data_IF_059428020486
#
_entry.id   IF_059428020486
#
_cell.length_a   1.000
_cell.length_b   1.000
_cell.length_c   1.000
_cell.angle_alpha   90.00
_cell.angle_beta   90.00
_cell.angle_gamma   90.00
#
_symmetry.space_group_name_H-M   'P 1'
#
loop_
_entity.id
_entity.type
_entity.pdbx_description
1 polymer ?
#
# COMPACT_ATOMS: atom_id res chain seq x y z
N UNK A 1 -43.43 38.44 67.60
CA UNK A 1 -43.28 37.77 65.83
C UNK A 1 -42.84 38.34 64.61
N UNK A 2 -41.66 37.95 64.45
CA UNK A 2 -41.52 38.40 62.99
C UNK A 2 -39.84 37.43 62.97
N UNK A 3 -40.08 36.44 62.21
CA UNK A 3 -39.23 35.57 61.53
C UNK A 3 -39.48 34.37 60.21
N UNK A 4 -40.44 34.72 60.11
CA UNK A 4 -40.91 33.85 58.84
C UNK A 4 -41.63 34.17 57.43
N UNK A 5 -40.38 35.34 57.13
CA UNK A 5 -40.30 36.66 55.48
C UNK A 5 -39.58 36.35 54.71
N UNK A 6 -38.43 35.29 55.10
CA UNK A 6 -37.24 35.69 54.28
C UNK A 6 -36.95 34.80 53.71
N UNK A 7 -37.81 33.50 53.21
CA UNK A 7 -37.09 31.77 53.06
C UNK A 7 -37.99 31.50 51.43
N UNK A 8 -39.36 32.88 51.36
CA UNK A 8 -39.94 32.70 50.16
C UNK A 8 -39.50 33.50 49.28
N UNK A 9 -38.64 34.50 49.32
CA UNK A 9 -38.86 35.49 48.19
C UNK A 9 -36.96 34.85 47.21
N UNK A 10 -35.83 33.73 48.03
CA UNK A 10 -34.97 33.54 47.28
C UNK A 10 -35.59 32.46 46.42
N UNK A 11 -36.68 31.60 46.95
CA UNK A 11 -37.12 31.23 45.55
C UNK A 11 -37.84 30.90 44.14
N UNK A 12 -38.18 32.52 44.72
CA UNK A 12 -38.98 33.19 43.07
C UNK A 12 -38.26 33.58 42.29
N UNK A 13 -37.06 34.15 42.80
CA UNK A 13 -35.46 34.50 42.04
C UNK A 13 -34.85 33.67 41.34
N UNK A 14 -35.00 32.55 41.79
CA UNK A 14 -33.95 31.39 41.18
C UNK A 14 -34.65 30.53 40.19
N UNK A 15 -36.21 31.03 40.04
CA UNK A 15 -36.48 30.15 38.68
C UNK A 15 -36.40 30.76 37.59
N UNK A 16 -36.39 32.13 37.40
CA UNK A 16 -36.11 33.21 36.02
C UNK A 16 -34.65 32.80 35.85
N UNK A 17 -33.79 32.11 36.34
CA UNK A 17 -32.05 32.19 36.31
C UNK A 17 -32.38 30.35 36.47
N UNK A 18 -32.73 29.31 36.21
CA UNK A 18 -32.67 28.24 36.01
C UNK A 18 -33.87 28.00 34.57
N UNK A 19 -34.10 29.16 33.95
CA UNK A 19 -35.13 29.10 33.00
C UNK A 19 -33.83 29.22 31.96
N UNK A 20 -33.30 30.10 32.07
CA UNK A 20 -32.27 31.16 30.75
C UNK A 20 -31.38 30.25 31.25
N UNK A 21 -30.91 29.24 31.64
CA UNK A 21 -29.63 27.73 31.45
C UNK A 21 -30.35 26.87 30.51
N UNK A 22 -31.60 26.70 31.00
CA UNK A 22 -32.19 25.32 29.98
C UNK A 22 -32.30 25.69 28.96
N UNK A 23 -32.20 27.19 28.58
CA UNK A 23 -32.77 27.62 27.14
C UNK A 23 -31.88 27.79 26.24
N UNK A 24 -30.32 27.91 27.17
CA UNK A 24 -29.01 28.06 26.54
C UNK A 24 -28.63 26.89 25.73
N UNK A 25 -28.58 25.60 26.70
CA UNK A 25 -27.99 24.37 26.50
C UNK A 25 -29.07 23.54 25.07
N UNK A 26 -30.52 24.35 24.81
CA UNK A 26 -31.81 23.54 23.76
C UNK A 26 -30.60 23.88 22.38
N UNK A 27 -30.13 24.53 22.34
CA UNK A 27 -29.75 25.12 20.78
C UNK A 27 -28.92 24.49 20.50
N UNK A 28 -27.53 24.09 21.50
CA UNK A 28 -26.52 23.46 20.53
C UNK A 28 -26.81 21.85 20.55
N UNK A 29 -27.46 21.20 21.82
CA UNK A 29 -27.95 20.00 21.58
C UNK A 29 -28.78 19.55 19.72
N UNK A 30 -29.49 20.58 19.47
CA UNK A 30 -29.72 20.64 18.17
C UNK A 30 -29.21 20.81 16.66
N UNK A 31 -27.40 21.26 17.44
CA UNK A 31 -26.96 21.78 16.18
C UNK A 31 -26.06 20.30 16.49
N UNK A 32 -25.50 19.60 16.87
CA UNK A 32 -24.45 18.67 17.02
C UNK A 32 -25.17 17.82 16.27
N UNK A 33 -27.07 17.40 16.60
CA UNK A 33 -27.60 16.35 16.01
C UNK A 33 -27.79 16.32 14.37
N UNK A 34 -27.63 17.59 14.14
CA UNK A 34 -27.79 17.97 13.13
C UNK A 34 -26.68 17.93 11.80
N UNK A 35 -25.26 18.21 12.55
CA UNK A 35 -23.82 17.47 12.16
C UNK A 35 -23.44 16.14 12.39
N UNK A 36 -24.11 15.60 13.29
CA UNK A 36 -23.71 13.97 13.12
C UNK A 36 -24.89 13.18 11.98
N UNK A 37 -26.02 14.09 11.50
CA UNK A 37 -26.45 13.97 10.47
C UNK A 37 -26.10 14.27 8.99
N UNK A 38 -25.22 15.29 9.14
CA UNK A 38 -24.71 15.76 8.09
C UNK A 38 -23.72 14.93 7.58
N UNK A 39 -23.05 14.79 8.39
CA UNK A 39 -21.74 13.80 8.31
C UNK A 39 -22.41 12.29 7.89
N UNK A 40 -22.97 11.85 8.20
CA UNK A 40 -24.20 10.31 8.05
C UNK A 40 -24.42 10.41 6.41
N UNK A 41 -24.56 11.48 6.07
CA UNK A 41 -24.79 11.63 4.85
C UNK A 41 -23.75 12.12 3.78
N UNK A 42 -22.72 12.83 3.86
CA UNK A 42 -21.97 13.05 3.67
C UNK A 42 -21.32 11.44 3.56
N UNK A 43 -20.67 10.44 4.73
CA UNK A 43 -20.45 9.18 4.40
C UNK A 43 -21.05 8.27 3.59
N UNK A 44 -22.18 8.12 3.34
CA UNK A 44 -23.15 7.65 2.59
C UNK A 44 -22.78 8.12 0.99
N UNK A 45 -22.68 9.04 0.60
CA UNK A 45 -22.64 9.81 -0.45
C UNK A 45 -21.42 9.00 -1.01
N UNK A 46 -20.05 9.27 -0.30
CA UNK A 46 -19.02 8.64 -0.36
C UNK A 46 -18.92 6.96 -0.59
N UNK A 47 -20.03 6.59 0.17
CA UNK A 47 -20.30 5.26 0.07
C UNK A 47 -20.54 4.24 -0.98
N UNK A 48 -21.51 5.05 -1.34
CA UNK A 48 -22.40 4.95 -2.76
C UNK A 48 -21.38 5.19 -4.22
N UNK A 49 -20.65 6.28 -3.79
CA UNK A 49 -19.90 6.39 -5.20
C UNK A 49 -18.39 5.39 -5.36
N UNK A 50 -17.73 4.96 -4.06
CA UNK A 50 -16.85 3.90 -4.14
C UNK A 50 -18.14 2.27 -4.40
N UNK A 51 -19.02 1.58 -4.18
CA UNK A 51 -19.73 0.95 -4.48
C UNK A 51 -20.21 0.88 -6.40
N UNK A 52 -20.35 2.53 -6.53
CA UNK A 52 -20.72 2.76 -8.08
C UNK A 52 -19.44 2.18 -8.63
N UNK A 53 -18.06 2.48 -7.93
CA UNK A 53 -17.03 2.10 -9.13
C UNK A 53 -16.68 0.56 -8.80
N UNK A 54 -16.85 -0.14 -7.46
CA UNK A 54 -16.85 -0.99 -7.51
C UNK A 54 -17.56 -2.47 -8.42
N UNK A 55 -18.63 -2.00 -8.49
CA UNK A 55 -19.82 -2.38 -9.67
C UNK A 55 -18.98 -2.23 -10.85
N UNK A 56 -18.30 -1.48 -11.84
CA UNK A 56 -17.85 -1.21 -12.66
C UNK A 56 -16.52 -1.86 -12.89
N UNK A 57 -15.64 -2.33 -11.64
CA UNK A 57 -14.44 -3.28 -11.60
C UNK A 57 -15.15 -4.25 -11.61
N UNK A 58 -15.75 -4.91 -10.60
CA UNK A 58 -16.60 -6.09 -10.77
C UNK A 58 -17.11 -6.84 -12.60
N UNK A 59 -17.81 -5.71 -12.72
CA UNK A 59 -18.45 -5.66 -14.38
C UNK A 59 -17.63 -6.28 -15.22
N UNK A 60 -15.97 -5.51 -15.39
CA UNK A 60 -15.24 -5.54 -16.25
C UNK A 60 -14.42 -6.72 -16.05
N UNK A 61 -14.08 -7.09 -14.89
CA UNK A 61 -13.71 -8.04 -14.47
C UNK A 61 -14.48 -9.49 -14.86
N UNK A 62 -15.85 -9.73 -14.72
CA UNK A 62 -16.44 -10.86 -15.29
C UNK A 62 -17.19 -10.81 -16.86
N UNK A 63 -17.15 -9.59 -17.43
CA UNK A 63 -17.40 -9.40 -18.98
C UNK A 63 -15.77 -9.14 -20.04
N UNK A 64 -15.25 -8.95 -19.24
CA UNK A 64 -13.51 -8.97 -20.23
C UNK A 64 -12.57 -9.92 -19.88
N UNK A 65 -12.28 -10.29 -18.49
CA UNK A 65 -10.99 -10.67 -17.97
C UNK A 65 -11.26 -11.75 -18.16
N UNK A 66 -12.43 -12.32 -17.59
CA UNK A 66 -12.43 -14.00 -17.65
C UNK A 66 -13.09 -14.70 -19.03
N UNK A 67 -13.27 -14.01 -19.82
CA UNK A 67 -13.85 -14.65 -21.26
C UNK A 67 -12.85 -14.61 -21.86
N UNK A 68 -11.69 -14.04 -21.35
CA UNK A 68 -10.48 -13.70 -22.34
C UNK A 68 -9.42 -14.92 -21.67
N UNK A 69 -9.33 -14.96 -20.72
CA UNK A 69 -8.82 -16.32 -19.90
C UNK A 69 -9.45 -17.30 -20.46
N UNK A 70 -10.52 -17.56 -20.63
CA UNK A 70 -11.41 -18.82 -20.68
C UNK A 70 -11.13 -19.34 -22.19
N UNK A 71 -11.42 -18.04 -22.95
CA UNK A 71 -11.10 -18.57 -24.31
C UNK A 71 -9.43 -18.87 -24.74
N UNK A 72 -8.46 -18.47 -23.61
CA UNK A 72 -7.39 -18.82 -23.80
C UNK A 72 -7.06 -20.61 -23.32
N UNK A 73 -7.83 -20.67 -22.13
CA UNK A 73 -7.54 -21.78 -22.24
C UNK A 73 -8.46 -22.57 -23.12
N UNK A 74 -9.92 -22.47 -23.15
CA UNK A 74 -10.43 -23.45 -24.58
C UNK A 74 -9.87 -23.50 -25.68
N UNK A 75 -8.47 -22.37 -26.38
CA UNK A 75 -7.95 -22.76 -27.02
C UNK A 75 -6.79 -23.60 -27.17
N UNK A 76 -6.26 -23.59 -26.19
CA UNK A 76 -5.27 -24.66 -25.52
C UNK A 76 -5.89 -26.28 -25.31
N UNK A 77 -7.03 -26.40 -24.85
CA UNK A 77 -7.57 -27.32 -24.87
C UNK A 77 -8.14 -28.28 -26.53
N UNK A 78 -8.84 -27.00 -27.02
CA UNK A 78 -8.59 -27.37 -28.76
C UNK A 78 -7.64 -27.76 -29.21
N UNK A 79 -6.22 -26.93 -29.14
CA UNK A 79 -5.09 -27.73 -30.05
C UNK A 79 -4.65 -28.51 -29.09
N UNK A 80 -4.65 -29.22 -28.00
CA UNK A 80 -4.49 -30.55 -27.21
C UNK A 80 -5.43 -31.28 -28.09
N UNK A 81 -6.40 -31.30 -28.01
CA UNK A 81 -7.24 -32.38 -28.84
C UNK A 81 -7.30 -32.54 -30.09
N UNK A 82 -7.10 -31.30 -30.89
CA UNK A 82 -6.34 -31.78 -32.80
C UNK A 82 -5.51 -32.07 -32.48
N UNK A 83 -4.53 -32.25 -31.61
CA UNK A 83 -3.52 -32.80 -31.39
C UNK A 83 -3.10 -34.35 -31.37
N UNK A 84 -4.14 -34.37 -30.64
CA UNK A 84 -4.33 -36.03 -29.79
C UNK A 84 -5.39 -37.08 -30.24
N UNK A 85 -6.61 -36.49 -31.44
CA UNK A 85 -7.44 -36.72 -31.48
C UNK A 85 -7.57 -37.22 -33.43
N UNK A 86 -6.43 -36.83 -33.95
CA UNK A 86 -6.07 -37.75 -35.07
C UNK A 86 -5.35 -38.30 -35.27
N UNK A 87 -3.67 -38.15 -34.38
CA UNK A 87 -2.75 -38.75 -34.09
C UNK A 87 -2.91 -40.48 -33.24
N UNK A 88 -4.07 -40.18 -32.73
CA UNK A 88 -4.38 -41.80 -32.25
C UNK A 88 -4.87 -42.83 -33.05
N UNK A 89 -6.05 -42.16 -33.87
CA UNK A 89 -6.49 -42.92 -34.95
C UNK A 89 -5.72 -43.54 -35.65
N UNK A 90 -5.21 -44.90 -35.11
CA UNK A 90 -4.70 -45.70 -36.06
C UNK A 90 -5.28 -45.81 -37.27
N UNK A 91 -4.52 -45.74 -38.22
CA UNK A 91 -5.45 -46.20 -39.59
C UNK A 91 -5.54 -47.53 -39.37
N UNK A 92 -6.77 -47.81 -39.74
CA UNK A 92 -6.86 -49.28 -39.51
C UNK A 92 -5.67 -50.58 -39.82
N UNK A 93 -5.49 -50.77 -38.93
CA UNK A 93 -3.95 -51.34 -38.67
C UNK A 93 -4.49 -52.72 -39.34
N UNK A 94 -3.29 -52.87 -40.43
CA UNK A 94 -3.16 -54.27 -41.14
C UNK A 94 -2.66 -54.79 -40.29
N UNK A 95 -3.48 -56.32 -40.07
CA UNK A 95 -3.05 -57.57 -39.20
C UNK A 95 -1.78 -58.27 -39.76
N UNK A 96 -0.91 -58.44 -39.34
CA UNK A 96 0.61 -59.28 -39.22
C UNK A 96 0.79 -59.78 -38.39
N UNK A 97 0.29 -61.21 -38.21
CA UNK A 97 1.37 -62.30 -37.67
C UNK A 97 0.48 -62.58 -36.14
N UNK A 98 0.00 -63.92 -35.95
CA UNK A 98 -0.13 -64.29 -34.82
C UNK A 98 0.90 -65.20 -34.35
N UNK A 99 1.82 -65.57 -33.04
CA UNK A 99 1.98 -66.54 -32.76
C UNK A 99 2.15 -66.62 -31.07
N UNK A 100 1.75 -67.18 -29.89
CA UNK A 100 2.09 -66.93 -28.42
C UNK A 100 3.30 -66.83 -28.06
N UNK A 101 2.63 -66.29 -26.73
CA UNK A 101 3.74 -66.77 -25.52
C UNK A 101 3.74 -65.21 -24.54
N UNK A 102 3.65 -65.74 -23.41
CA UNK A 102 4.70 -65.38 -22.10
C UNK A 102 4.08 -63.80 -21.34
N UNK A 103 3.38 -63.89 -20.82
CA UNK A 103 3.01 -63.04 -19.69
C UNK A 103 4.05 -62.85 -18.81
N UNK A 104 4.47 -61.50 -18.40
CA UNK A 104 5.42 -60.72 -17.27
C UNK A 104 4.82 -59.47 -17.54
N UNK A 105 4.08 -58.72 -16.50
CA UNK A 105 4.74 -57.97 -15.97
C UNK A 105 5.50 -56.31 -16.38
N UNK A 106 4.64 -55.46 -16.33
CA UNK A 106 4.78 -54.12 -15.55
C UNK A 106 4.23 -52.62 -16.17
N UNK A 107 3.54 -52.32 -15.52
CA UNK A 107 2.78 -50.42 -15.76
C UNK A 107 3.84 -49.88 -15.75
N UNK A 108 5.03 -49.98 -16.34
CA UNK A 108 5.49 -48.34 -16.58
C UNK A 108 5.73 -48.34 -17.54
N UNK A 109 4.82 -46.81 -18.19
CA UNK A 109 4.22 -46.23 -18.63
C UNK A 109 5.78 -45.43 -19.45
N UNK A 110 5.41 -45.26 -21.01
CA UNK A 110 7.43 -45.27 -21.06
C UNK A 110 7.40 -43.49 -21.20
N UNK A 111 6.64 -42.73 -20.80
CA UNK A 111 6.41 -41.30 -20.17
C UNK A 111 7.60 -41.82 -18.75
N UNK A 112 7.40 -42.26 -18.29
CA UNK A 112 7.85 -42.64 -16.42
C UNK A 112 9.35 -43.47 -16.63
N UNK A 113 9.62 -43.57 -17.88
CA UNK A 113 11.30 -44.30 -18.32
C UNK A 113 11.83 -43.64 -19.38
N UNK A 114 11.34 -42.17 -19.73
CA UNK A 114 11.77 -41.23 -20.65
C UNK A 114 11.95 -39.84 -19.14
N UNK A 115 11.61 -40.26 -18.11
CA UNK A 115 12.04 -39.40 -16.92
C UNK A 115 13.09 -39.66 -15.99
N UNK A 116 13.13 -41.52 -16.35
CA UNK A 116 14.42 -41.78 -15.97
C UNK A 116 16.07 -41.76 -16.64
N UNK A 117 15.51 -41.99 -17.89
CA UNK A 117 16.95 -42.00 -18.75
C UNK A 117 17.33 -40.70 -19.34
N UNK A 118 16.70 -39.28 -19.24
CA UNK A 118 17.04 -38.10 -19.08
C UNK A 118 18.48 -38.19 -18.09
N UNK A 119 19.33 -38.55 -18.25
CA UNK A 119 20.93 -38.24 -17.80
C UNK A 119 20.48 -36.85 -18.71
N UNK A 120 20.58 -35.67 -17.46
CA UNK A 120 20.92 -34.50 -17.61
C UNK A 120 22.52 -34.60 -17.58
N UNK A 121 23.11 -33.50 -18.49
CA UNK A 121 24.52 -33.20 -18.68
C UNK A 121 24.12 -32.25 -17.66
N UNK A 122 25.09 -32.22 -16.05
CA UNK A 122 25.05 -31.32 -15.36
C UNK A 122 25.19 -30.16 -15.57
N UNK A 123 24.11 -29.68 -15.23
CA UNK A 123 24.25 -28.18 -15.54
C UNK A 123 25.81 -27.22 -15.22
N UNK A 124 26.71 -27.56 -15.80
CA UNK A 124 27.59 -26.54 -15.50
C UNK A 124 27.41 -25.06 -16.36
N UNK A 125 26.27 -24.74 -15.57
CA UNK A 125 25.85 -23.17 -16.02
C UNK A 125 26.34 -22.50 -14.31
N UNK A 126 27.32 -22.61 -13.84
CA UNK A 126 27.95 -21.23 -13.29
C UNK A 126 27.08 -20.57 -13.89
N UNK A 127 25.62 -19.81 -13.51
CA UNK A 127 25.31 -19.13 -13.68
C UNK A 127 25.86 -18.04 -12.52
N UNK A 128 26.48 -16.79 -12.53
CA UNK A 128 26.54 -15.87 -11.53
C UNK A 128 25.09 -16.14 -10.61
N UNK A 129 25.30 -16.81 -9.14
CA UNK A 129 24.10 -16.83 -8.40
C UNK A 129 23.96 -15.32 -8.58
N UNK A 130 22.31 -15.54 -8.60
CA UNK A 130 21.82 -14.29 -8.86
C UNK A 130 22.26 -13.42 -7.56
N UNK A 131 22.87 -12.09 -7.63
CA UNK A 131 23.48 -11.21 -7.25
C UNK A 131 22.10 -11.15 -6.40
N UNK A 132 22.57 -11.13 -4.85
CA UNK A 132 21.34 -11.21 -3.54
C UNK A 132 20.23 -10.09 -3.81
N UNK A 133 19.13 -10.69 -4.88
CA UNK A 133 17.96 -9.43 -4.49
C UNK A 133 18.67 -8.77 -3.34
N UNK A 134 18.62 -7.47 -3.05
CA UNK A 134 18.59 -6.89 -1.94
C UNK A 134 16.69 -7.11 -1.39
N UNK A 135 17.06 -8.50 -0.28
CA UNK A 135 16.17 -9.11 0.30
C UNK A 135 16.27 -8.17 1.84
N UNK A 136 16.25 -6.88 1.75
CA UNK A 136 16.40 -5.93 3.02
C UNK A 136 15.27 -4.86 2.09
N UNK A 137 14.13 -5.53 2.86
CA UNK A 137 12.88 -4.15 3.19
C UNK A 137 13.47 -3.82 4.46
N UNK A 138 15.18 -3.41 4.24
CA UNK A 138 15.15 -2.57 6.19
C UNK A 138 13.94 -1.48 5.67
N UNK A 139 13.35 -1.56 6.36
CA UNK A 139 12.23 -0.17 6.73
C UNK A 139 13.41 0.21 7.58
N UNK A 140 13.84 1.51 7.36
CA UNK A 140 14.54 2.23 8.60
C UNK A 140 13.93 2.33 9.59
N UNK A 141 14.35 1.86 10.76
CA UNK A 141 13.63 2.18 11.61
C UNK A 141 13.67 3.40 12.15
N UNK A 142 13.12 4.45 11.39
CA UNK A 142 13.43 5.97 11.94
C UNK A 142 13.11 6.24 13.22
N UNK A 143 14.32 6.83 13.76
CA UNK A 143 14.36 7.39 15.52
C UNK A 143 13.02 7.98 16.17
N UNK A 144 12.86 7.49 17.13
CA UNK A 144 11.16 7.94 17.71
C UNK A 144 11.40 9.37 17.51
N UNK A 145 10.29 10.25 17.69
CA UNK A 145 10.32 11.68 17.30
C UNK A 145 10.75 12.31 18.83
N UNK A 146 11.00 13.37 19.08
CA UNK A 146 12.11 13.71 19.94
C UNK A 146 11.02 14.69 20.53
N UNK A 147 10.88 14.75 21.94
CA UNK A 147 9.62 15.84 22.43
C UNK A 147 10.32 17.32 22.47
N UNK A 148 9.37 17.90 22.69
CA UNK A 148 9.74 19.22 22.32
C UNK A 148 10.71 19.94 23.01
N UNK A 149 11.88 20.01 22.43
CA UNK A 149 13.11 20.38 23.30
C UNK A 149 13.59 21.45 22.62
N UNK A 150 14.67 22.27 23.46
CA UNK A 150 15.85 23.48 21.98
C UNK A 150 16.19 23.29 21.07
N UNK A 151 16.75 22.01 21.01
CA UNK A 151 17.74 21.16 20.04
C UNK A 151 16.70 20.35 19.14
N UNK A 152 15.42 20.75 18.59
CA UNK A 152 14.81 19.95 18.07
C UNK A 152 14.35 20.89 16.77
N UNK A 153 14.73 20.64 15.51
CA UNK A 153 13.83 21.07 14.37
C UNK A 153 13.31 20.23 14.01
N UNK A 154 11.74 21.05 13.30
CA UNK A 154 10.41 20.86 12.75
C UNK A 154 11.21 20.34 11.07
N UNK A 155 10.86 19.34 10.63
CA UNK A 155 11.04 19.51 9.00
C UNK A 155 10.26 19.17 8.70
N UNK A 156 9.16 20.16 7.82
CA UNK A 156 8.20 19.72 6.54
C UNK A 156 8.29 19.20 5.30
N UNK A 157 7.99 18.17 4.95
CA UNK A 157 8.63 17.71 3.60
C UNK A 157 7.00 17.49 2.70
N UNK A 158 7.19 18.71 1.88
CA UNK A 158 6.55 18.79 0.58
C UNK A 158 6.01 17.70 0.01
N UNK A 159 5.32 17.05 -0.61
CA UNK A 159 5.30 15.65 -1.39
C UNK A 159 4.98 15.96 -2.97
N UNK A 160 5.16 15.55 -3.62
CA UNK A 160 4.33 15.33 -5.02
C UNK A 160 3.03 15.25 -5.17
N UNK A 161 2.47 14.11 -4.14
CA UNK A 161 1.35 14.22 -4.17
C UNK A 161 0.57 15.37 -3.59
N UNK A 162 1.19 16.48 -3.37
CA UNK A 162 0.41 17.83 -2.50
C UNK A 162 -0.02 17.37 -1.27
N UNK A 163 0.73 16.41 -0.46
CA UNK A 163 0.23 16.32 1.03
C UNK A 163 1.88 16.73 1.54
N UNK A 164 1.43 17.29 2.59
CA UNK A 164 2.87 17.94 4.03
C UNK A 164 3.05 16.70 5.01
N UNK A 165 4.24 16.08 4.77
CA UNK A 165 4.82 15.29 6.14
C UNK A 165 5.23 16.69 6.78
N UNK A 166 4.86 16.40 8.57
CA UNK A 166 5.53 17.15 9.04
C UNK A 166 6.50 16.00 10.67
N UNK A 167 7.62 16.46 10.55
CA UNK A 167 8.27 15.48 11.81
C UNK A 167 9.30 15.97 11.90
N UNK A 168 9.83 15.94 13.62
CA UNK A 168 10.66 16.60 14.40
C UNK A 168 12.09 15.68 14.37
N UNK A 169 13.46 16.64 14.73
CA UNK A 169 14.16 15.85 14.47
C UNK A 169 15.74 16.53 15.19
N UNK A 170 16.39 15.78 15.62
CA UNK A 170 17.66 16.53 16.19
C UNK A 170 18.72 17.26 15.79
N UNK A 171 18.88 18.24 16.09
CA UNK A 171 19.97 19.05 15.19
C UNK A 171 21.36 17.96 15.07
N UNK A 172 22.07 17.25 15.86
CA UNK A 172 22.89 16.69 15.74
C UNK A 172 22.58 14.85 15.05
N UNK A 173 21.54 14.82 14.70
CA UNK A 173 21.41 13.69 13.43
C UNK A 173 21.89 14.00 11.97
N UNK A 174 22.39 12.83 11.94
CA UNK A 174 23.01 12.78 10.28
C UNK A 174 21.65 12.84 9.04
N UNK A 175 22.46 13.08 8.28
CA UNK A 175 21.75 14.22 7.26
C UNK A 175 20.77 12.66 6.21
N UNK A 176 21.04 11.51 6.21
CA UNK A 176 20.61 10.24 6.22
C UNK A 176 19.55 10.17 6.76
N UNK A 177 19.32 10.37 7.86
CA UNK A 177 17.72 10.41 8.45
C UNK A 177 16.68 10.95 7.75
N UNK A 178 17.17 12.22 6.96
CA UNK A 178 15.84 12.19 6.34
C UNK A 178 15.69 11.99 4.78
N UNK A 179 16.53 10.92 4.56
CA UNK A 179 16.36 9.87 3.28
C UNK A 179 15.84 8.86 3.61
N UNK A 180 16.30 8.15 5.14
CA UNK A 180 15.43 7.37 5.52
C UNK A 180 13.70 7.72 6.09
N UNK A 181 13.70 8.55 6.07
CA UNK A 181 12.40 9.03 6.04
C UNK A 181 11.24 9.03 4.59
N UNK A 182 12.43 9.74 3.71
CA UNK A 182 11.49 9.57 2.64
C UNK A 182 11.48 8.06 1.96
N UNK A 183 12.17 7.63 1.95
CA UNK A 183 11.88 6.02 1.90
C UNK A 183 11.47 5.49 2.45
N UNK A 184 10.74 5.30 3.88
CA UNK A 184 9.80 5.06 4.72
C UNK A 184 8.42 5.51 4.49
N UNK A 185 8.31 6.95 4.08
CA UNK A 185 6.94 7.04 3.06
C UNK A 185 6.73 6.86 1.95
N UNK A 186 7.80 5.91 1.05
CA UNK A 186 7.19 5.56 -0.23
C UNK A 186 7.98 5.90 -1.41
N UNK A 187 8.87 7.08 -1.09
CA UNK A 187 9.88 7.85 -2.16
C UNK A 187 11.35 7.31 -1.97
N UNK A 188 11.98 6.85 -2.79
CA UNK A 188 13.32 6.17 -2.83
C UNK A 188 13.97 7.29 -3.36
N UNK A 189 15.52 7.30 -2.71
CA UNK A 189 16.67 7.69 -3.34
C UNK A 189 16.66 8.16 -4.78
N UNK A 190 16.98 7.11 -5.40
CA UNK A 190 17.08 6.62 -6.70
C UNK A 190 16.22 8.01 -7.86
N UNK A 191 14.99 7.78 -7.65
CA UNK A 191 14.13 8.68 -7.77
C UNK A 191 13.60 10.03 -7.71
N UNK A 192 13.99 10.53 -6.39
CA UNK A 192 13.55 11.73 -5.56
C UNK A 192 14.68 12.36 -4.65
N UNK A 193 15.08 13.39 -5.26
CA UNK A 193 15.93 13.83 -4.29
C UNK A 193 15.15 15.08 -3.31
N UNK A 194 15.64 15.60 -2.27
CA UNK A 194 15.12 16.71 -1.14
C UNK A 194 15.88 18.17 -1.70
N UNK A 195 15.28 19.27 -1.94
CA UNK A 195 15.69 20.25 -1.81
C UNK A 195 15.02 21.03 -0.58
N UNK A 196 15.64 22.63 -0.39
CA UNK A 196 15.84 23.36 0.44
C UNK A 196 14.24 24.47 -0.32
N UNK A 197 13.57 25.05 0.48
CA UNK A 197 12.70 25.98 -0.35
C UNK A 197 13.27 27.52 -0.88
N UNK A 198 14.28 28.07 0.06
CA UNK A 198 14.94 29.25 -0.51
C UNK A 198 16.08 29.26 0.46
N UNK A 199 17.50 29.52 -0.43
CA UNK A 199 17.71 29.86 -1.76
C UNK A 199 17.12 28.18 -2.09
N UNK A 200 16.42 27.95 -3.62
CA UNK A 200 16.55 26.10 -3.83
C UNK A 200 17.59 25.45 -4.07
N UNK A 201 18.32 24.82 -3.43
CA UNK A 201 19.19 23.49 -3.22
C UNK A 201 19.03 22.57 -3.22
N UNK A 202 19.35 21.39 -3.88
CA UNK A 202 19.32 20.24 -3.69
C UNK A 202 20.14 19.47 -2.23
N UNK A 203 19.97 18.58 -1.64
CA UNK A 203 20.39 18.16 -0.28
C UNK A 203 20.98 17.13 -1.29
N UNK A 204 22.62 17.31 -1.21
CA UNK A 204 23.73 16.17 -1.28
C UNK A 204 23.84 15.20 -0.10
N UNK A 205 24.09 13.96 -0.44
CA UNK A 205 23.49 12.66 0.02
C UNK A 205 25.52 12.36 0.39
N UNK A 206 25.68 13.79 1.29
CA UNK A 206 27.38 13.32 1.85
C UNK A 206 26.96 12.68 3.12
N UNK A 207 27.67 11.32 3.32
CA UNK A 207 27.56 10.94 4.79
C UNK A 207 28.43 11.30 5.68
N UNK A 208 27.68 11.31 6.92
CA UNK A 208 28.16 12.28 7.89
C UNK A 208 28.27 13.31 8.23
N UNK A 209 27.34 14.24 7.51
CA UNK A 209 26.82 15.57 7.85
C UNK A 209 25.87 15.61 8.69
N UNK A 210 25.56 16.63 9.58
CA UNK A 210 24.21 16.43 10.53
C UNK A 210 23.49 17.80 9.73
N UNK A 211 22.64 17.62 10.58
CA UNK A 211 21.70 18.28 10.16
C UNK A 211 21.83 20.05 10.14
N UNK A 212 22.62 20.31 11.16
CA UNK A 212 23.05 21.98 11.27
C UNK A 212 24.19 21.50 10.47
N UNK A 213 25.16 20.89 10.26
CA UNK A 213 26.08 21.13 8.93
C UNK A 213 25.81 21.24 7.44
N UNK A 214 24.05 20.51 7.26
CA UNK A 214 23.43 21.07 5.96
C UNK A 214 22.85 22.88 6.32
N UNK A 215 22.92 23.14 6.95
CA UNK A 215 21.89 24.66 7.00
C UNK A 215 20.89 24.40 7.73
N UNK A 216 20.12 23.14 8.32
CA UNK A 216 18.86 22.82 9.02
C UNK A 216 19.34 23.17 10.42
N UNK A 217 19.37 24.69 11.01
CA UNK A 217 19.51 24.80 12.42
C UNK A 217 17.66 25.31 12.82
N UNK A 218 17.25 25.71 11.70
CA UNK A 218 15.96 25.84 12.00
C UNK A 218 14.87 25.53 11.55
N UNK A 219 13.13 25.60 12.14
CA UNK A 219 12.00 24.92 11.42
C UNK A 219 12.14 25.14 9.86
N UNK A 220 12.31 23.78 9.18
CA UNK A 220 12.47 23.67 7.60
C UNK A 220 11.50 23.39 6.79
N UNK A 221 11.52 23.70 5.37
CA UNK A 221 10.67 23.02 4.18
C UNK A 221 11.21 22.34 3.32
N UNK A 222 11.14 21.36 3.44
CA UNK A 222 12.06 20.28 2.51
C UNK A 222 10.68 20.04 0.71
N UNK A 223 11.46 20.39 0.33
CA UNK A 223 10.54 19.79 -1.11
C UNK A 223 10.88 18.54 -1.67
N UNK A 224 10.39 17.88 -2.11
CA UNK A 224 10.42 16.43 -2.28
C UNK A 224 10.07 16.48 -3.91
N UNK A 225 11.21 16.30 -4.90
CA UNK A 225 11.63 16.50 -6.29
C UNK A 225 11.86 15.39 -6.87
N UNK A 226 11.26 15.01 -7.78
CA UNK A 226 11.68 13.96 -9.23
C UNK A 226 13.12 14.07 -9.33
N UNK A 227 14.06 13.28 -9.31
CA UNK A 227 15.66 13.64 -9.89
C UNK A 227 15.77 13.19 -11.23
N UNK A 228 15.74 14.25 -12.39
CA UNK A 228 16.23 13.97 -13.55
C UNK A 228 17.53 12.47 -14.03
N UNK A 229 16.70 12.16 -14.82
CA UNK A 229 17.75 10.26 -14.99
C UNK A 229 18.77 11.08 -15.83
N UNK A 230 19.81 11.41 -15.15
CA UNK A 230 20.97 11.44 -16.53
C UNK A 230 20.95 10.04 -17.51
N UNK A 231 20.36 10.49 -18.38
CA UNK A 231 21.10 9.09 -19.87
C UNK A 231 22.37 9.86 -20.04
#
# INVERSE_FOLDING_TARGET
MASRGVVGIFFLSAVPLVCLELRRGIPDIVYLKEEEKNEKRQKLVRKKQQEAQREKASRYIENVLKPHQEMKLRKLEERFYQMTGEAWKLSSGHKLGGDEGTSQTSLETPNREAAKSQNLPKPLTEFPSPAEQPMCNEIPDLPEEPSQTAEVVTVALRCPSGNVLRRRFLKSYGSQVLFDWMTRIGYHTSLYSLSTSFPRRPLAVEGGQSLEDIGITVDTVLILEEKEQTN
#
